data_IF_169042119280
#
_entry.id   IF_169042119280
#
_cell.length_a   1.000
_cell.length_b   1.000
_cell.length_c   1.000
_cell.angle_alpha   90.00
_cell.angle_beta   90.00
_cell.angle_gamma   90.00
#
_symmetry.space_group_name_H-M   'P 1'
#
loop_
_entity.id
_entity.type
_entity.pdbx_description
1 polymer ?
#
# COMPACT_ATOMS: atom_id res chain seq x y z
N UNK A 1 1.21 6.38 -28.54
CA UNK A 1 1.61 5.45 -27.36
C UNK A 1 0.96 6.17 -26.18
N UNK A 2 -0.18 5.26 -25.85
CA UNK A 2 -0.93 5.77 -24.86
C UNK A 2 -1.27 4.12 -24.15
N UNK A 3 -0.38 4.10 -22.97
CA UNK A 3 -0.23 2.87 -21.92
C UNK A 3 0.07 3.35 -20.84
N UNK A 4 -0.70 2.84 -19.70
CA UNK A 4 0.18 3.07 -18.28
C UNK A 4 1.23 2.31 -18.41
N UNK A 5 1.91 2.86 -16.36
CA UNK A 5 3.57 2.05 -16.66
C UNK A 5 3.17 0.41 -17.02
N UNK A 6 2.26 0.02 -16.41
CA UNK A 6 1.62 -1.77 -16.99
C UNK A 6 2.22 -2.15 -18.06
N UNK A 7 1.35 -1.43 -19.24
CA UNK A 7 1.94 -2.14 -21.10
C UNK A 7 3.11 -1.24 -21.05
N UNK A 8 3.61 -0.81 -20.37
CA UNK A 8 5.64 -0.87 -20.79
C UNK A 8 5.96 -1.99 -19.63
N UNK A 9 5.69 -2.08 -18.96
CA UNK A 9 6.57 -3.39 -18.25
C UNK A 9 6.25 -4.78 -18.86
N UNK A 10 4.78 -4.82 -19.75
CA UNK A 10 4.83 -6.04 -20.33
C UNK A 10 5.82 -5.79 -21.65
N UNK A 11 5.52 -4.38 -22.56
CA UNK A 11 6.24 -4.39 -23.54
C UNK A 11 8.05 -4.38 -23.62
N UNK A 12 8.09 -4.10 -22.03
CA UNK A 12 9.76 -4.40 -21.88
C UNK A 12 9.66 -6.13 -21.45
N UNK A 13 9.23 -6.69 -21.06
CA UNK A 13 8.91 -8.33 -20.92
C UNK A 13 9.38 -8.35 -22.68
N UNK A 14 8.41 -8.08 -23.52
CA UNK A 14 8.09 -8.67 -24.69
C UNK A 14 9.72 -8.01 -25.02
N UNK A 15 9.92 -6.59 -25.32
CA UNK A 15 11.69 -6.54 -25.50
C UNK A 15 12.73 -7.75 -25.42
N UNK A 16 12.64 -8.22 -23.95
CA UNK A 16 13.83 -9.36 -23.36
C UNK A 16 13.82 -10.07 -24.04
N UNK A 17 12.08 -10.49 -24.06
CA UNK A 17 12.22 -12.10 -25.17
C UNK A 17 12.64 -12.40 -26.45
N UNK A 18 12.67 -10.77 -26.65
CA UNK A 18 13.27 -10.49 -28.16
C UNK A 18 14.21 -10.42 -28.25
N UNK A 19 15.11 -10.64 -27.15
CA UNK A 19 16.89 -10.05 -27.27
C UNK A 19 16.96 -9.01 -27.32
N UNK A 20 15.48 -8.39 -27.71
CA UNK A 20 15.68 -6.52 -27.79
C UNK A 20 16.16 -5.63 -26.70
N UNK A 21 17.18 -5.65 -25.64
CA UNK A 21 18.22 -4.52 -24.84
C UNK A 21 18.00 -3.46 -24.72
N UNK A 22 17.92 -2.76 -26.26
CA UNK A 22 18.09 -1.63 -26.14
C UNK A 22 17.06 -0.85 -26.21
N UNK A 23 15.74 -1.81 -26.79
CA UNK A 23 14.24 -1.43 -26.40
C UNK A 23 14.20 -1.65 -25.12
N UNK A 24 14.56 -2.66 -24.04
CA UNK A 24 13.81 -2.56 -23.38
C UNK A 24 14.51 -1.36 -22.62
N UNK A 25 15.59 -1.17 -22.53
CA UNK A 25 16.19 0.20 -21.95
C UNK A 25 15.36 1.24 -22.09
N UNK A 26 14.92 1.56 -23.51
CA UNK A 26 13.88 2.67 -23.76
C UNK A 26 13.18 2.63 -23.28
N UNK A 27 12.42 1.23 -23.00
CA UNK A 27 10.85 1.19 -22.09
C UNK A 27 11.19 1.76 -20.88
N UNK A 28 12.00 1.85 -20.83
CA UNK A 28 12.60 1.77 -19.11
C UNK A 28 13.17 3.17 -18.43
N UNK A 29 13.75 4.09 -19.63
CA UNK A 29 13.50 5.08 -18.96
C UNK A 29 12.55 5.99 -18.57
N UNK A 30 11.06 5.65 -18.63
CA UNK A 30 10.28 6.55 -18.21
C UNK A 30 9.77 6.36 -16.25
N UNK A 31 9.45 7.61 -15.99
CA UNK A 31 9.49 7.88 -14.94
C UNK A 31 8.16 6.66 -14.34
N UNK A 32 8.71 6.04 -13.26
CA UNK A 32 7.98 5.06 -12.17
C UNK A 32 8.68 3.89 -12.42
N UNK A 33 9.60 3.78 -13.65
CA UNK A 33 10.27 2.21 -13.43
C UNK A 33 11.56 2.29 -13.91
N UNK A 34 12.03 3.09 -12.74
CA UNK A 34 13.68 3.19 -11.89
C UNK A 34 14.22 2.09 -12.01
N UNK A 35 13.18 1.13 -10.85
CA UNK A 35 14.08 -0.51 -10.65
C UNK A 35 14.01 -1.36 -11.93
N UNK A 36 13.39 -0.93 -12.92
CA UNK A 36 13.03 -2.21 -14.22
C UNK A 36 14.32 -1.59 -14.94
N UNK A 37 14.49 0.09 -14.83
CA UNK A 37 16.00 0.52 -15.55
C UNK A 37 16.98 -0.28 -15.36
N UNK A 38 17.44 -0.28 -13.95
CA UNK A 38 18.31 -1.17 -13.37
C UNK A 38 18.55 -2.73 -13.46
N UNK A 39 17.88 -3.23 -13.28
CA UNK A 39 17.61 -4.77 -13.71
C UNK A 39 18.08 -5.03 -15.71
N UNK A 40 17.51 -4.02 -16.47
CA UNK A 40 18.15 -4.23 -17.85
C UNK A 40 19.36 -2.97 -18.15
N UNK A 41 19.38 -2.46 -16.98
CA UNK A 41 21.18 -2.30 -17.49
C UNK A 41 22.13 -2.79 -16.93
N UNK A 42 21.78 -3.87 -16.13
CA UNK A 42 22.77 -4.69 -15.58
C UNK A 42 23.25 -5.71 -16.33
N UNK A 43 21.72 -6.31 -17.09
CA UNK A 43 21.62 -7.32 -18.56
C UNK A 43 22.46 -6.52 -19.46
N UNK A 44 22.52 -5.42 -19.86
CA UNK A 44 22.85 -4.92 -21.19
C UNK A 44 24.26 -4.33 -20.60
N UNK A 45 25.14 -4.09 -19.06
CA UNK A 45 26.57 -4.18 -18.94
C UNK A 45 27.09 -5.64 -18.95
N UNK A 46 26.13 -6.55 -18.78
CA UNK A 46 26.89 -8.08 -18.65
C UNK A 46 26.93 -8.27 -20.17
N UNK A 47 26.19 -8.43 -20.83
CA UNK A 47 26.15 -8.65 -22.27
C UNK A 47 26.99 -7.76 -22.94
N UNK A 48 27.76 -6.37 -22.45
CA UNK A 48 29.20 -5.72 -23.33
C UNK A 48 29.87 -6.18 -22.62
N UNK A 49 30.43 -6.20 -21.22
CA UNK A 49 31.38 -6.86 -20.98
C UNK A 49 31.98 -7.99 -21.43
N UNK A 50 30.69 -8.74 -22.32
CA UNK A 50 31.49 -9.95 -22.34
C UNK A 50 31.46 -10.11 -24.25
N UNK A 51 31.57 -9.13 -24.59
CA UNK A 51 30.83 -8.78 -26.35
C UNK A 51 32.23 -9.56 -26.98
N UNK A 52 33.13 -9.45 -26.84
CA UNK A 52 34.70 -10.39 -27.42
C UNK A 52 34.64 -11.79 -27.68
N UNK A 53 33.92 -12.57 -26.73
CA UNK A 53 34.03 -13.83 -26.52
C UNK A 53 32.62 -15.14 -26.39
N UNK A 54 33.09 -15.92 -27.48
CA UNK A 54 32.24 -16.63 -28.44
C UNK A 54 31.37 -17.35 -27.29
N UNK A 55 31.87 -17.82 -26.67
CA UNK A 55 31.81 -18.84 -25.64
C UNK A 55 30.41 -18.14 -24.11
N UNK A 56 30.60 -17.09 -24.93
CA UNK A 56 29.47 -16.15 -23.42
C UNK A 56 28.11 -15.75 -23.97
N UNK A 57 27.85 -15.94 -24.97
CA UNK A 57 26.26 -16.04 -25.40
C UNK A 57 25.47 -16.34 -24.56
N UNK A 58 26.09 -17.29 -24.20
CA UNK A 58 25.03 -17.64 -22.40
C UNK A 58 25.24 -17.00 -21.65
N UNK A 59 25.82 -16.24 -21.37
CA UNK A 59 26.18 -15.30 -19.89
C UNK A 59 25.25 -14.26 -20.31
N UNK A 60 25.32 -13.33 -21.38
CA UNK A 60 24.31 -11.97 -21.82
C UNK A 60 22.87 -13.26 -22.03
N UNK A 61 22.62 -14.18 -22.60
CA UNK A 61 21.10 -14.94 -22.77
C UNK A 61 20.57 -15.09 -20.98
N UNK A 62 21.50 -15.50 -20.00
CA UNK A 62 21.47 -15.91 -18.35
C UNK A 62 20.57 -14.10 -17.76
N UNK A 63 21.50 -13.09 -18.39
CA UNK A 63 21.25 -11.68 -17.58
C UNK A 63 20.06 -11.27 -18.57
N UNK A 64 19.84 -11.63 -20.06
CA UNK A 64 18.59 -11.31 -20.53
C UNK A 64 17.15 -12.01 -19.31
N UNK A 65 17.50 -13.14 -19.23
CA UNK A 65 16.51 -14.30 -18.44
C UNK A 65 16.22 -13.52 -17.20
N UNK A 66 17.55 -13.46 -16.66
CA UNK A 66 17.49 -12.85 -15.52
C UNK A 66 16.72 -11.36 -15.21
N UNK A 67 16.78 -10.67 -15.97
CA UNK A 67 16.65 -9.64 -15.99
C UNK A 67 14.70 -9.38 -16.40
N UNK A 68 14.71 -9.83 -17.12
CA UNK A 68 13.21 -10.51 -17.80
C UNK A 68 12.40 -11.29 -16.38
N UNK A 69 13.02 -12.30 -16.05
CA UNK A 69 12.06 -12.62 -14.68
C UNK A 69 11.69 -11.55 -13.16
N UNK A 70 12.94 -10.75 -12.93
CA UNK A 70 13.05 -9.78 -12.00
C UNK A 70 11.95 -8.72 -12.45
N UNK A 71 11.76 -8.34 -14.10
CA UNK A 71 10.70 -7.54 -14.79
C UNK A 71 9.31 -8.23 -14.81
N UNK A 72 9.13 -9.40 -14.78
CA UNK A 72 7.99 -10.44 -14.59
C UNK A 72 7.51 -10.33 -13.40
N UNK A 73 8.38 -10.35 -12.53
CA UNK A 73 8.00 -10.42 -10.12
C UNK A 73 7.42 -9.29 -10.21
N UNK A 74 7.60 -8.01 -10.92
CA UNK A 74 6.63 -7.15 -10.78
C UNK A 74 5.44 -7.11 -11.56
N UNK A 75 5.03 -8.21 -12.26
CA UNK A 75 4.27 -8.43 -13.53
C UNK A 75 2.92 -9.26 -12.10
N UNK A 76 3.63 -9.62 -11.05
CA UNK A 76 2.79 -10.90 -10.39
C UNK A 76 1.94 -9.84 -9.40
N UNK A 77 1.29 -8.86 -9.35
CA UNK A 77 0.06 -8.55 -8.44
C UNK A 77 -0.86 -8.15 -9.52
N UNK A 78 -1.22 -9.58 -10.23
CA UNK A 78 -2.86 -9.52 -10.31
C UNK A 78 -3.43 -9.71 -8.68
N UNK A 79 -4.15 -8.69 -8.21
CA UNK A 79 -4.53 -8.61 -7.16
C UNK A 79 -5.92 -9.54 -6.75
N UNK A 80 -6.28 -10.30 -7.70
CA UNK A 80 -7.25 -10.79 -8.15
C UNK A 80 -6.81 -13.04 -8.02
N UNK A 81 -5.59 -12.94 -7.91
CA UNK A 81 -4.77 -14.54 -7.48
C UNK A 81 -4.28 -14.67 -6.10
N UNK A 82 -4.61 -14.32 -5.07
CA UNK A 82 -4.77 -14.44 -3.64
C UNK A 82 -5.46 -15.83 -3.12
N UNK A 83 -5.09 -16.86 -3.96
CA UNK A 83 -5.94 -17.90 -3.78
C UNK A 83 -5.53 -18.13 -2.17
N UNK A 84 -6.62 -18.59 -1.33
CA UNK A 84 -5.94 -18.84 0.29
C UNK A 84 -6.04 -20.46 0.29
N UNK A 85 -5.70 -21.40 -0.95
CA UNK A 85 -5.95 -21.96 -0.35
C UNK A 85 -4.13 -22.65 0.39
N UNK A 86 -4.62 -22.84 1.82
CA UNK A 86 -3.44 -23.03 2.66
C UNK A 86 -3.49 -22.42 3.49
N UNK A 87 -4.34 -21.19 3.63
CA UNK A 87 -4.99 -21.10 4.92
C UNK A 87 -5.74 -21.32 6.34
N UNK A 88 -6.83 -22.49 5.17
CA UNK A 88 -7.90 -23.11 5.65
C UNK A 88 -7.39 -24.08 6.73
N UNK A 89 -6.12 -24.29 7.48
CA UNK A 89 -5.45 -25.32 8.38
C UNK A 89 -5.13 -24.21 9.42
N UNK A 90 -4.77 -22.53 8.94
CA UNK A 90 -4.71 -21.81 9.97
C UNK A 90 -6.04 -21.11 10.46
N UNK A 91 -7.14 -21.04 9.85
CA UNK A 91 -8.39 -20.74 9.74
C UNK A 91 -9.23 -21.51 10.69
N UNK A 92 -8.79 -23.33 11.17
CA UNK A 92 -9.25 -24.19 11.86
C UNK A 92 -9.13 -23.49 13.40
N UNK A 93 -9.51 -22.33 13.81
CA UNK A 93 -10.31 -22.01 14.98
C UNK A 93 -11.20 -23.50 15.50
N UNK A 94 -10.51 -24.62 15.98
CA UNK A 94 -11.32 -25.41 17.03
C UNK A 94 -12.97 -24.30 17.33
N UNK A 95 -14.25 -24.80 16.90
CA UNK A 95 -15.32 -24.56 17.58
C UNK A 95 -15.45 -23.29 18.41
N UNK A 96 -15.64 -21.99 17.52
CA UNK A 96 -16.41 -20.97 17.64
C UNK A 96 -17.84 -21.53 17.11
N UNK A 97 -19.34 -21.08 18.01
CA UNK A 97 -20.30 -21.56 17.48
C UNK A 97 -20.64 -20.43 15.92
N UNK A 98 -20.45 -20.90 15.43
CA UNK A 98 -21.16 -19.83 14.16
C UNK A 98 -22.55 -19.46 14.38
N UNK A 99 -22.45 -18.20 15.21
CA UNK A 99 -23.85 -17.60 15.07
C UNK A 99 -24.19 -17.43 13.38
N UNK A 100 -25.42 -18.05 13.10
CA UNK A 100 -25.56 -17.41 11.62
C UNK A 100 -25.94 -15.84 11.62
N UNK A 101 -25.38 -15.34 11.04
CA UNK A 101 -25.08 -13.51 10.36
C UNK A 101 -26.93 -14.32 9.97
N UNK A 102 -28.11 -13.72 10.75
CA UNK A 102 -29.63 -13.47 10.41
C UNK A 102 -29.72 -11.60 10.33
N UNK A 103 -28.75 -11.18 9.37
CA UNK A 103 -29.05 -10.18 7.71
C UNK A 103 -28.33 -10.52 6.53
N UNK A 104 -28.81 -10.44 5.15
CA UNK A 104 -28.20 -9.71 4.07
C UNK A 104 -27.91 -8.49 4.01
N UNK A 105 -26.59 -7.81 4.47
CA UNK A 105 -26.55 -6.07 5.06
C UNK A 105 -25.21 -6.67 3.78
N UNK A 106 -24.99 -5.34 2.87
CA UNK A 106 -23.91 -5.41 2.29
C UNK A 106 -22.03 -5.41 3.27
N UNK A 107 -20.89 -5.15 2.11
CA UNK A 107 -20.05 -4.59 3.46
C UNK A 107 -20.19 -3.13 3.27
N UNK A 108 -20.47 -2.52 2.85
CA UNK A 108 -20.64 -0.86 2.86
C UNK A 108 -21.62 -0.47 4.11
N UNK A 109 -22.75 -1.71 3.84
CA UNK A 109 -23.96 -1.36 5.50
C UNK A 109 -23.06 -1.41 6.55
N UNK A 110 -22.63 -2.78 6.77
CA UNK A 110 -21.27 -2.88 7.52
C UNK A 110 -20.60 -2.09 8.09
N UNK A 111 -19.85 -1.45 7.09
CA UNK A 111 -18.52 -0.57 7.68
C UNK A 111 -19.45 0.90 7.97
N UNK A 112 -21.06 1.06 7.46
CA UNK A 112 -21.48 2.33 8.01
C UNK A 112 -21.80 1.99 9.10
N UNK A 113 -22.45 0.88 9.76
CA UNK A 113 -22.57 0.37 11.07
C UNK A 113 -21.05 0.40 12.36
N UNK A 114 -20.07 0.39 11.43
CA UNK A 114 -18.96 -0.44 12.15
C UNK A 114 -18.36 0.93 13.00
N UNK A 115 -18.68 1.42 14.22
CA UNK A 115 -18.03 2.79 14.13
C UNK A 115 -16.48 3.25 14.90
N UNK A 116 -15.98 1.56 15.47
CA UNK A 116 -14.56 1.30 15.37
C UNK A 116 -13.94 1.37 13.78
N UNK A 117 -14.39 1.36 13.27
CA UNK A 117 -13.95 0.92 11.49
C UNK A 117 -13.64 2.74 10.95
N UNK A 118 -14.87 3.79 11.62
CA UNK A 118 -14.61 4.71 11.47
C UNK A 118 -13.74 5.73 12.04
N UNK A 119 -12.93 4.96 13.22
CA UNK A 119 -12.50 5.40 14.20
C UNK A 119 -11.01 5.17 13.14
N UNK A 120 -10.64 4.15 12.94
CA UNK A 120 -9.62 3.62 12.18
C UNK A 120 -9.14 4.40 11.25
N UNK A 121 -10.20 4.41 10.54
CA UNK A 121 -10.39 4.95 9.15
C UNK A 121 -9.73 6.77 9.03
N UNK A 122 -10.50 7.58 10.50
CA UNK A 122 -9.34 8.26 10.73
C UNK A 122 -8.94 8.73 11.15
N UNK A 123 -7.75 7.93 11.83
CA UNK A 123 -6.69 7.37 13.01
C UNK A 123 -5.73 7.00 11.61
N UNK A 124 -5.93 6.88 10.47
CA UNK A 124 -5.41 6.57 9.25
C UNK A 124 -5.04 7.82 8.42
N UNK A 125 -6.23 8.85 8.46
CA UNK A 125 -6.10 9.94 7.59
C UNK A 125 -4.99 10.80 8.76
N UNK A 126 -4.99 10.88 9.64
CA UNK A 126 -4.19 11.52 10.73
C UNK A 126 -2.75 11.51 10.45
N UNK A 127 -3.03 9.47 10.18
CA UNK A 127 -1.38 9.33 9.80
C UNK A 127 -0.73 9.84 8.36
N UNK A 128 -1.53 10.39 7.25
CA UNK A 128 -1.47 10.66 6.42
C UNK A 128 -1.29 11.86 6.72
N UNK A 129 -1.70 12.64 6.93
CA UNK A 129 -1.53 14.35 7.23
C UNK A 129 -0.05 14.52 7.42
N UNK A 130 0.26 13.79 9.14
CA UNK A 130 1.52 13.53 9.71
C UNK A 130 2.62 13.39 8.61
N UNK A 131 2.15 12.33 7.50
CA UNK A 131 3.34 11.95 6.57
C UNK A 131 3.41 12.79 5.50
N UNK A 132 2.09 13.60 5.28
CA UNK A 132 2.53 14.69 4.52
C UNK A 132 2.71 16.07 4.58
N UNK A 133 2.33 16.46 6.09
CA UNK A 133 2.53 18.00 6.61
C UNK A 133 4.04 17.64 8.05
N UNK A 134 4.33 17.24 7.84
CA UNK A 134 5.43 16.82 9.71
C UNK A 134 5.89 18.05 9.58
N UNK A 135 6.05 19.52 9.58
CA UNK A 135 6.77 20.71 10.28
C UNK A 135 5.33 21.04 10.57
N UNK A 136 3.95 21.25 9.73
CA UNK A 136 3.09 22.10 10.58
C UNK A 136 2.26 20.97 11.22
N UNK A 137 2.01 19.66 11.35
CA UNK A 137 1.44 19.08 12.07
C UNK A 137 2.09 18.55 13.74
N UNK A 138 3.39 19.29 13.92
CA UNK A 138 4.64 19.23 14.70
C UNK A 138 4.93 17.74 15.58
N UNK A 139 5.59 17.96 16.78
CA UNK A 139 5.98 16.79 17.73
C UNK A 139 4.67 16.01 17.88
N UNK A 140 3.57 16.19 17.90
CA UNK A 140 2.15 15.17 18.02
C UNK A 140 2.48 14.32 16.97
N UNK A 141 2.60 14.10 16.06
CA UNK A 141 1.93 13.02 14.50
C UNK A 141 3.23 11.67 14.99
N UNK A 142 4.57 12.20 16.34
CA UNK A 142 5.23 10.77 16.99
C UNK A 142 4.00 10.18 17.82
N UNK A 143 3.31 10.54 18.53
CA UNK A 143 2.06 9.90 18.74
C UNK A 143 1.06 9.19 17.92
N UNK A 144 0.67 9.76 17.09
CA UNK A 144 -0.18 8.95 16.42
C UNK A 144 0.84 7.75 15.15
N UNK A 145 2.09 7.92 15.08
CA UNK A 145 2.62 6.83 14.66
C UNK A 145 3.36 5.69 15.89
N UNK A 146 3.67 6.05 16.75
CA UNK A 146 3.39 5.64 18.36
C UNK A 146 2.38 4.26 18.39
N UNK A 147 1.10 5.02 17.95
CA UNK A 147 0.03 4.12 18.49
C UNK A 147 -0.33 3.47 17.18
N UNK A 148 -0.54 3.72 15.98
CA UNK A 148 -0.48 2.68 14.80
C UNK A 148 0.06 1.39 15.07
N UNK A 149 1.22 1.29 15.70
CA UNK A 149 2.04 0.00 15.77
C UNK A 149 1.39 -0.59 17.06
N UNK A 150 0.27 0.25 17.76
CA UNK A 150 -0.43 -0.98 19.03
C UNK A 150 -1.80 -1.41 19.03
N UNK A 151 -1.82 -2.46 18.68
CA UNK A 151 -2.75 -2.97 18.05
C UNK A 151 -3.99 -2.92 19.48
N UNK A 152 -3.06 -3.07 20.33
CA UNK A 152 -4.62 -3.00 22.08
C UNK A 152 -4.98 -1.68 22.64
N UNK A 153 -4.53 -0.80 21.59
CA UNK A 153 -5.00 0.94 21.44
C UNK A 153 -6.83 0.98 21.59
N UNK A 154 -7.33 1.48 22.58
CA UNK A 154 -9.05 1.34 22.33
C UNK A 154 -9.29 2.21 21.44
N UNK A 155 -10.56 2.25 20.71
CA UNK A 155 -11.54 3.70 19.93
C UNK A 155 -11.51 4.98 20.72
N UNK A 156 -11.50 5.02 22.35
CA UNK A 156 -11.32 6.10 22.96
C UNK A 156 -10.58 7.11 23.09
N UNK A 157 -9.38 5.89 23.13
CA UNK A 157 -7.49 6.79 23.33
C UNK A 157 -7.28 7.12 22.06
N UNK A 158 -7.38 6.59 20.73
CA UNK A 158 -7.61 6.58 19.65
C UNK A 158 -8.22 8.48 19.26
N UNK A 159 -9.50 7.88 20.10
CA UNK A 159 -10.41 9.51 19.72
C UNK A 159 -9.35 10.83 20.41
N UNK A 160 -9.20 10.34 21.22
CA UNK A 160 -8.40 11.37 22.55
C UNK A 160 -6.87 11.85 22.25
N UNK A 161 -6.17 10.89 21.25
CA UNK A 161 -4.80 11.27 20.37
C UNK A 161 -5.01 12.10 19.47
N UNK A 162 -6.32 12.06 18.76
CA UNK A 162 -6.50 12.33 17.55
C UNK A 162 -7.22 14.04 17.49
N UNK A 163 -7.71 13.89 18.84
CA UNK A 163 -8.52 15.42 18.82
C UNK A 163 -7.00 16.21 19.53
N UNK A 164 -5.99 16.14 20.39
CA UNK A 164 -4.83 16.43 21.06
C UNK A 164 -3.72 16.52 19.89
N UNK A 165 -3.76 15.44 19.23
CA UNK A 165 -3.06 15.99 17.65
C UNK A 165 -3.16 17.19 17.11
N UNK A 166 -4.11 16.72 16.38
CA UNK A 166 -5.03 18.34 16.36
C UNK A 166 -5.09 19.72 16.53
N UNK A 167 -5.42 19.73 17.82
CA UNK A 167 -5.29 20.82 18.97
C UNK A 167 -3.37 21.24 18.66
N UNK A 168 -2.91 20.54 18.54
CA UNK A 168 -0.89 20.98 18.71
C UNK A 168 -0.75 20.87 16.84
N UNK A 169 -1.52 21.08 15.89
CA UNK A 169 -0.88 21.10 14.39
C UNK A 169 -1.28 22.58 14.38
N UNK A 170 -0.80 23.05 13.32
CA UNK A 170 -0.96 24.33 12.59
C UNK A 170 -1.03 24.29 10.87
N UNK A 171 -1.53 25.67 10.35
CA UNK A 171 -1.74 25.25 8.91
C UNK A 171 -1.96 24.40 8.51
N UNK A 172 -2.13 23.64 7.28
CA UNK A 172 -2.82 22.84 6.69
C UNK A 172 -3.24 21.65 7.11
N UNK A 173 -2.05 21.41 7.95
CA UNK A 173 -2.19 20.04 8.89
C UNK A 173 -3.46 20.43 9.62
N UNK A 174 -3.28 21.84 10.19
CA UNK A 174 -4.33 22.01 11.37
C UNK A 174 -5.88 21.46 10.50
N UNK A 175 -5.89 22.37 9.59
CA UNK A 175 -7.53 22.55 8.82
C UNK A 175 -7.93 20.75 9.07
N UNK A 176 -7.11 19.46 7.97
CA UNK A 176 -7.16 18.40 7.88
C UNK A 176 -7.41 17.85 8.81
N UNK A 177 -6.82 17.91 10.08
CA UNK A 177 -6.99 17.23 11.03
C UNK A 177 -8.23 17.15 12.08
N UNK A 178 -8.39 18.84 11.72
CA UNK A 178 -9.80 19.03 12.38
C UNK A 178 -10.84 18.82 11.68
N UNK A 179 -10.95 18.66 10.46
CA UNK A 179 -11.95 18.12 9.70
C UNK A 179 -12.48 17.01 9.73
N UNK A 180 -10.98 15.78 9.90
CA UNK A 180 -11.11 14.19 9.95
C UNK A 180 -11.78 14.15 11.52
N UNK A 181 -11.68 14.52 12.55
CA UNK A 181 -12.47 14.41 13.47
C UNK A 181 -13.67 15.50 14.04
N UNK A 182 -13.90 16.21 13.17
CA UNK A 182 -15.04 16.83 13.16
C UNK A 182 -16.37 15.39 12.29
N UNK A 183 -15.94 15.18 11.06
CA UNK A 183 -16.74 14.30 10.31
C UNK A 183 -16.63 12.83 11.63
N UNK A 184 -15.68 12.44 12.15
CA UNK A 184 -16.30 11.24 13.32
C UNK A 184 -16.79 11.91 14.41
N UNK A 185 -16.87 12.70 14.91
CA UNK A 185 -17.32 13.43 15.67
C UNK A 185 -19.23 13.34 15.43
N UNK A 186 -19.27 13.79 14.70
CA UNK A 186 -20.72 13.99 13.62
C UNK A 186 -21.42 12.97 13.36
N UNK A 187 -20.27 11.73 13.00
CA UNK A 187 -20.68 10.19 12.84
C UNK A 187 -21.22 9.57 13.96
N UNK A 188 -20.43 9.66 14.94
CA UNK A 188 -20.30 9.49 16.63
C UNK A 188 -21.36 9.74 17.16
N UNK A 189 -22.07 11.08 16.84
CA UNK A 189 -23.20 11.98 17.45
C UNK A 189 -24.15 11.27 17.22
N UNK A 190 -24.93 11.46 15.91
CA UNK A 190 -25.69 10.64 15.22
C UNK A 190 -26.05 9.55 15.53
N UNK A 191 -25.25 8.99 16.23
CA UNK A 191 -25.37 7.21 16.60
C UNK A 191 -25.65 6.88 18.20
N UNK A 192 -25.41 8.48 19.06
CA UNK A 192 -25.17 8.31 20.28
C UNK A 192 -24.35 7.42 20.96
N UNK A 193 -23.07 7.33 20.54
CA UNK A 193 -21.90 6.67 21.07
C UNK A 193 -21.41 6.51 22.06
N UNK A 194 -21.08 5.18 22.73
CA UNK A 194 -20.67 5.35 23.40
C UNK A 194 -18.87 5.64 24.05
N UNK A 195 -18.28 5.76 22.99
CA UNK A 195 -17.44 6.67 22.70
C UNK A 195 -16.93 8.20 23.13
N UNK A 196 -18.08 8.72 22.52
CA UNK A 196 -18.40 10.08 23.05
C UNK A 196 -18.45 10.28 24.47
N UNK A 197 -19.26 9.62 25.43
CA UNK A 197 -19.58 8.98 26.48
C UNK A 197 -18.63 9.28 27.21
N UNK A 198 -17.54 8.75 27.23
CA UNK A 198 -15.85 8.47 27.64
C UNK A 198 -15.15 9.15 27.47
N UNK A 199 -15.05 10.41 26.58
CA UNK A 199 -14.18 11.43 26.36
C UNK A 199 -14.19 12.42 27.21
#
# INVERSE_FOLDING_TARGET
MKGGVTKRIEDTVKALDQGQLKKALYLTEATGLENHHLFVEQAARTCLANKDNKDNKEACSMAIKEARAKVQDTITLPIDDTSLEGLEEYLSLEKQPAAQPTSEQTDEELFEECEECHVAVAAVRFAEVCAEHPEEAGGACKLISEKLGDETTEPTDWIKTMVETAEHAQGIAKEEMVAAVTELTDYLEKRNSPFLKKL
#
